data_IF_264542815529
#
_entry.id   IF_264542815529
#
_cell.length_a   1.000
_cell.length_b   1.000
_cell.length_c   1.000
_cell.angle_alpha   90.00
_cell.angle_beta   90.00
_cell.angle_gamma   90.00
#
_symmetry.space_group_name_H-M   'P 1'
#
loop_
_entity.id
_entity.type
_entity.pdbx_description
1 polymer ?
#
# COMPACT_ATOMS: atom_id res chain seq x y z
N UNK A 1 -7.14 -10.72 -7.17
CA UNK A 1 -5.78 -10.57 -6.72
C UNK A 1 -5.42 -11.73 -5.78
N UNK A 2 -4.76 -12.65 -5.64
CA UNK A 2 -4.18 -13.34 -4.40
C UNK A 2 -3.22 -12.98 -3.73
N UNK A 3 -2.75 -13.16 -2.48
CA UNK A 3 -1.50 -12.93 -1.96
C UNK A 3 -1.20 -13.82 -0.79
N UNK A 4 -0.21 -14.23 -0.37
CA UNK A 4 -0.35 -15.20 0.54
C UNK A 4 0.55 -14.73 1.81
N UNK A 5 0.58 -15.69 2.74
CA UNK A 5 0.97 -15.22 4.13
C UNK A 5 1.40 -16.85 4.94
N UNK A 6 2.46 -16.84 5.22
CA UNK A 6 2.91 -18.03 5.95
C UNK A 6 2.04 -19.29 5.16
N UNK A 7 1.36 -20.43 5.25
CA UNK A 7 0.72 -21.42 5.14
C UNK A 7 -0.30 -21.28 4.07
N UNK A 8 -0.58 -20.13 4.04
CA UNK A 8 -2.21 -19.32 3.42
C UNK A 8 -2.38 -18.50 2.40
N UNK A 9 -3.49 -19.10 1.41
CA UNK A 9 -3.68 -18.13 0.23
C UNK A 9 -4.70 -16.91 0.67
N UNK A 10 -4.73 -15.88 0.44
CA UNK A 10 -5.73 -14.91 0.53
C UNK A 10 -6.55 -14.11 -0.53
N UNK A 11 -7.66 -14.20 -0.97
CA UNK A 11 -8.27 -13.38 -2.00
C UNK A 11 -9.30 -12.85 -1.51
N UNK A 12 -9.95 -11.46 -2.44
CA UNK A 12 -10.90 -11.19 -2.65
C UNK A 12 -11.92 -11.65 -3.92
N UNK A 13 -13.26 -12.17 -3.33
CA UNK A 13 -14.39 -12.83 -4.48
C UNK A 13 -15.33 -11.43 -4.17
N UNK A 14 -15.54 -10.96 -5.58
CA UNK A 14 -16.84 -9.84 -4.89
C UNK A 14 -17.58 -10.31 -6.89
N UNK A 15 -19.25 -9.67 -5.72
CA UNK A 15 -20.42 -9.58 -7.23
C UNK A 15 -21.64 -8.46 -7.06
N UNK A 16 -21.52 -7.64 -8.65
CA UNK A 16 -22.55 -7.24 -8.65
C UNK A 16 -24.22 -7.54 -7.89
N UNK A 17 -24.84 -6.37 -7.33
CA UNK A 17 -26.18 -6.85 -6.84
C UNK A 17 -26.50 -5.08 -6.98
N UNK A 18 -28.55 -5.30 -6.87
CA UNK A 18 -29.10 -4.53 -6.99
C UNK A 18 -28.40 -3.11 -5.99
N UNK A 19 -28.24 -3.75 -4.73
CA UNK A 19 -27.83 -2.62 -3.44
C UNK A 19 -26.13 -2.34 -3.52
N UNK A 20 -24.72 -2.75 -4.49
CA UNK A 20 -23.63 -2.54 -4.06
C UNK A 20 -22.99 -3.94 -4.55
N UNK A 21 -22.19 -4.04 -4.20
CA UNK A 21 -21.10 -4.98 -4.13
C UNK A 21 -21.00 -6.13 -3.15
N UNK A 22 -21.52 -6.87 -3.26
CA UNK A 22 -21.25 -8.27 -2.17
C UNK A 22 -19.36 -8.36 -2.44
N UNK A 23 -19.33 -8.51 -1.15
CA UNK A 23 -17.41 -9.39 -1.07
C UNK A 23 -17.53 -10.27 -0.08
N UNK A 24 -16.68 -11.37 0.09
CA UNK A 24 -15.76 -11.83 0.99
C UNK A 24 -14.66 -12.30 0.61
N UNK A 25 -13.82 -11.66 1.88
CA UNK A 25 -12.45 -12.51 1.49
C UNK A 25 -12.08 -13.73 1.76
N UNK A 26 -11.45 -14.62 1.79
CA UNK A 26 -11.49 -15.53 1.12
C UNK A 26 -10.19 -16.18 1.48
N UNK A 27 -9.85 -17.78 2.60
CA UNK A 27 -8.68 -18.09 3.10
C UNK A 27 -8.47 -19.42 2.53
N UNK A 28 -7.25 -19.64 2.12
CA UNK A 28 -7.17 -21.41 1.77
C UNK A 28 -5.58 -21.82 2.61
N UNK A 29 -6.08 -22.68 3.45
CA UNK A 29 -5.00 -23.60 3.87
C UNK A 29 -4.43 -24.41 3.59
N UNK A 30 -3.23 -24.20 3.08
CA UNK A 30 -2.51 -24.70 1.93
C UNK A 30 -1.80 -26.20 2.62
N UNK A 31 -2.36 -26.42 3.85
CA UNK A 31 -1.55 -27.51 4.64
C UNK A 31 -2.84 -28.82 4.78
N UNK A 32 -4.51 -27.95 5.04
CA UNK A 32 -5.57 -28.66 4.93
C UNK A 32 -6.55 -28.96 3.66
N UNK A 33 -6.03 -27.74 2.73
CA UNK A 33 -6.83 -27.67 1.45
C UNK A 33 -7.81 -26.85 1.91
N UNK A 34 -8.39 -26.28 3.11
CA UNK A 34 -9.90 -26.44 3.10
C UNK A 34 -9.59 -24.52 2.82
N UNK A 35 -10.81 -24.21 2.34
CA UNK A 35 -11.31 -22.53 1.98
C UNK A 35 -12.43 -22.44 3.45
N UNK A 36 -12.05 -21.17 3.80
CA UNK A 36 -13.00 -21.03 4.52
C UNK A 36 -13.01 -18.93 4.07
N UNK A 37 -14.33 -18.55 4.63
CA UNK A 37 -14.28 -17.05 4.83
C UNK A 37 -13.96 -16.49 6.06
N UNK A 38 -13.33 -15.46 5.58
CA UNK A 38 -12.36 -14.79 6.77
C UNK A 38 -12.82 -13.40 7.11
N UNK A 39 -13.30 -12.87 6.41
CA UNK A 39 -14.57 -11.42 6.57
C UNK A 39 -15.40 -11.50 4.99
N UNK A 40 -16.93 -10.89 5.36
CA UNK A 40 -17.68 -10.99 4.53
C UNK A 40 -18.27 -9.10 4.31
N UNK A 41 -18.78 -8.58 3.19
CA UNK A 41 -19.70 -6.95 3.42
C UNK A 41 -20.43 -6.80 2.48
N UNK A 42 -20.31 -5.91 2.09
CA UNK A 42 -21.50 -5.17 0.97
C UNK A 42 -20.58 -3.36 0.43
N UNK A 43 -20.07 -3.56 -0.21
CA UNK A 43 -19.66 -2.21 -0.71
C UNK A 43 -21.11 -1.60 -1.35
N UNK A 44 -21.60 0.15 -0.68
CA UNK A 44 -22.63 0.68 -1.43
C UNK A 44 -21.95 2.33 -1.23
N UNK A 45 -23.21 3.00 -2.04
CA UNK A 45 -22.77 4.27 -2.41
C UNK A 45 -21.35 4.44 -2.43
N UNK A 46 -20.68 4.01 -3.83
CA UNK A 46 -19.72 4.23 -4.21
C UNK A 46 -18.51 3.76 -3.09
N UNK A 47 -18.68 2.84 -2.10
CA UNK A 47 -17.30 2.17 -1.66
C UNK A 47 -16.65 1.82 -2.19
N UNK A 48 -15.50 1.36 -2.06
CA UNK A 48 -14.83 0.25 -3.06
C UNK A 48 -14.60 -1.28 -1.79
N UNK A 49 -14.39 -2.06 -2.66
CA UNK A 49 -14.36 -3.51 -2.18
C UNK A 49 -12.79 -3.60 -1.30
N UNK A 50 -13.13 -3.96 -0.45
CA UNK A 50 -11.65 -4.22 0.48
C UNK A 50 -10.22 -4.49 -0.63
N UNK A 51 -9.24 -4.09 -0.40
CA UNK A 51 -7.87 -4.93 -1.01
C UNK A 51 -7.32 -5.21 0.42
N UNK A 52 -6.47 -6.10 -0.21
CA UNK A 52 -5.52 -7.18 0.96
C UNK A 52 -4.12 -6.09 0.94
N UNK A 53 -3.93 -5.78 1.92
CA UNK A 53 -2.41 -5.34 2.13
C UNK A 53 -1.81 -6.22 3.00
N UNK A 54 -0.09 -6.76 2.53
CA UNK A 54 0.47 -8.17 3.69
C UNK A 54 1.68 -7.78 3.82
N UNK A 55 2.08 -8.83 5.29
CA UNK A 55 3.18 -8.49 5.19
C UNK A 55 3.46 -10.09 5.16
N UNK A 56 4.80 -10.22 6.46
CA UNK A 56 5.78 -11.81 6.43
C UNK A 56 4.27 -12.39 7.88
N UNK A 57 3.16 -12.19 8.37
CA UNK A 57 2.35 -12.27 9.49
C UNK A 57 1.58 -12.23 9.42
N UNK A 58 0.44 -11.38 8.62
CA UNK A 58 -0.65 -10.94 8.33
C UNK A 58 -1.22 -10.74 7.22
N UNK A 59 -2.48 -10.17 6.71
CA UNK A 59 -3.32 -9.71 5.91
C UNK A 59 -3.56 -8.75 6.64
N UNK A 60 -4.02 -7.41 6.21
CA UNK A 60 -5.11 -6.26 6.31
C UNK A 60 -5.86 -5.78 5.18
N UNK A 61 -6.93 -5.15 5.55
CA UNK A 61 -7.75 -5.02 5.28
C UNK A 61 -8.81 -3.67 5.66
N UNK A 62 -9.02 -2.61 4.66
CA UNK A 62 -9.93 -1.47 5.04
C UNK A 62 -11.51 -1.76 4.73
N UNK A 63 -12.06 -1.96 5.20
CA UNK A 63 -14.19 -1.81 5.24
C UNK A 63 -14.87 -0.74 5.30
N UNK A 64 -15.72 -0.53 4.78
CA UNK A 64 -16.80 0.73 4.82
C UNK A 64 -17.89 0.63 4.84
N UNK A 65 -18.66 0.97 5.51
CA UNK A 65 -20.36 0.43 5.80
C UNK A 65 -20.71 2.13 5.68
N UNK A 66 -21.80 2.26 4.64
CA UNK A 66 -22.23 3.40 4.56
C UNK A 66 -23.64 3.34 4.23
N UNK A 67 -23.86 4.46 4.65
CA UNK A 67 -25.56 4.74 4.42
C UNK A 67 -25.29 6.36 4.19
N UNK A 68 -27.06 6.60 3.69
CA UNK A 68 -26.68 7.95 2.89
C UNK A 68 -26.18 8.94 3.85
N UNK A 69 -25.92 8.77 5.30
CA UNK A 69 -26.09 10.04 5.94
C UNK A 69 -24.42 9.78 7.21
N UNK A 70 -24.05 8.80 7.06
CA UNK A 70 -22.48 8.19 6.93
C UNK A 70 -21.77 7.26 6.66
N UNK A 71 -20.53 7.37 6.32
CA UNK A 71 -19.88 5.85 6.51
C UNK A 71 -18.45 5.92 7.42
N UNK A 72 -18.54 4.40 8.06
CA UNK A 72 -18.05 4.03 9.01
C UNK A 72 -16.53 3.33 8.06
N UNK A 73 -15.39 3.87 8.54
CA UNK A 73 -14.62 2.95 8.03
C UNK A 73 -13.17 2.28 8.94
N UNK A 74 -13.33 1.24 8.81
CA UNK A 74 -13.27 -0.09 9.92
C UNK A 74 -11.57 -0.57 9.49
N UNK A 75 -10.17 -0.33 9.73
CA UNK A 75 -8.88 -1.22 9.44
C UNK A 75 -8.97 -2.19 10.37
N UNK A 76 -8.87 -3.52 9.56
CA UNK A 76 -8.70 -5.25 10.16
C UNK A 76 -7.62 -5.58 9.92
N UNK A 77 -6.87 -6.32 10.72
CA UNK A 77 -6.41 -7.69 10.18
C UNK A 77 -6.43 -8.87 10.61
N UNK A 78 -5.90 -10.09 9.84
CA UNK A 78 -5.80 -11.09 10.65
C UNK A 78 -3.93 -11.46 10.82
N UNK A 79 -3.88 -11.76 12.17
CA UNK A 79 -2.23 -12.51 12.50
C UNK A 79 -2.54 -14.10 12.28
N UNK A 80 -1.87 -14.66 11.44
CA UNK A 80 -1.71 -15.87 11.47
C UNK A 80 -1.46 -16.42 12.87
N UNK A 81 -0.58 -15.85 13.62
CA UNK A 81 -0.08 -16.31 14.54
C UNK A 81 -1.28 -16.37 15.78
N UNK A 82 -2.00 -15.54 15.72
CA UNK A 82 -3.42 -15.27 16.69
C UNK A 82 -4.13 -15.73 16.32
N UNK A 83 -4.56 -16.39 14.95
CA UNK A 83 -5.72 -17.02 14.37
C UNK A 83 -6.89 -16.10 14.63
N UNK A 84 -7.09 -14.75 14.73
CA UNK A 84 -7.89 -14.03 15.26
C UNK A 84 -8.39 -12.26 13.93
N UNK A 85 -9.21 -12.36 14.09
CA UNK A 85 -9.49 -10.67 13.96
C UNK A 85 -9.26 -9.39 14.22
N UNK A 86 -8.40 -8.79 13.89
CA UNK A 86 -8.07 -7.86 15.02
C UNK A 86 -8.67 -6.38 14.12
N UNK A 87 -9.29 -5.52 15.11
CA UNK A 87 -9.77 -4.03 14.78
C UNK A 87 -8.62 -2.97 15.72
N UNK A 88 -8.17 -2.63 14.52
CA UNK A 88 -7.18 -1.74 14.88
C UNK A 88 -7.69 -0.39 14.75
N UNK A 89 -8.73 0.32 14.40
CA UNK A 89 -9.28 1.70 14.22
C UNK A 89 -10.34 1.40 13.28
N UNK A 90 -11.13 2.79 13.56
CA UNK A 90 -12.94 3.08 13.17
C UNK A 90 -12.43 4.65 13.00
N UNK A 91 -13.08 4.74 11.77
CA UNK A 91 -13.63 6.73 10.84
C UNK A 91 -14.61 6.73 11.12
N UNK A 92 -15.08 8.05 11.32
CA UNK A 92 -16.37 7.80 11.03
C UNK A 92 -16.39 9.50 10.11
N UNK A 93 -16.94 9.09 8.86
CA UNK A 93 -17.07 10.31 7.98
C UNK A 93 -18.69 10.22 7.98
N UNK A 94 -19.49 11.78 7.96
CA UNK A 94 -20.89 12.05 7.94
C UNK A 94 -21.00 12.18 6.54
N UNK A 95 -22.06 11.72 6.28
CA UNK A 95 -22.42 11.91 4.50
C UNK A 95 -23.49 13.09 4.31
N UNK A 96 -23.94 13.36 3.44
CA UNK A 96 -25.22 14.44 3.24
C UNK A 96 -24.20 15.28 2.39
N UNK A 97 -24.98 16.54 2.74
CA UNK A 97 -24.93 17.57 1.52
C UNK A 97 -23.09 18.34 1.00
N UNK A 98 -23.12 18.40 2.66
CA UNK A 98 -21.30 18.83 3.46
C UNK A 98 -20.71 17.32 4.29
N UNK A 99 -19.60 17.14 3.24
CA UNK A 99 -18.91 16.31 4.24
C UNK A 99 -18.64 16.20 5.15
N UNK A 100 -18.06 15.52 6.50
CA UNK A 100 -17.60 16.11 7.49
C UNK A 100 -16.88 15.12 8.31
N UNK A 101 -15.75 14.87 8.64
CA UNK A 101 -14.86 14.18 9.12
C UNK A 101 -13.75 12.98 8.25
N UNK A 102 -12.91 12.40 9.02
CA UNK A 102 -12.30 11.54 8.18
C UNK A 102 -12.50 10.48 7.61
N UNK A 103 -12.08 9.65 6.41
CA UNK A 103 -12.21 9.09 5.10
C UNK A 103 -10.88 8.62 4.26
N UNK A 104 -10.19 7.27 5.60
CA UNK A 104 -9.29 6.58 4.78
C UNK A 104 -9.82 6.05 3.97
N UNK A 105 -8.67 5.93 2.70
CA UNK A 105 -9.31 5.18 1.75
C UNK A 105 -7.82 4.38 1.41
N UNK A 106 -6.74 4.86 1.33
CA UNK A 106 -5.57 4.00 1.16
C UNK A 106 -4.18 3.81 2.25
N UNK A 107 -3.97 2.88 2.82
CA UNK A 107 -2.95 1.89 3.77
C UNK A 107 -2.13 1.47 3.69
N UNK A 108 -0.98 1.18 4.08
CA UNK A 108 0.27 0.28 4.19
C UNK A 108 0.59 0.34 5.87
N UNK A 109 0.31 -1.29 6.44
CA UNK A 109 0.82 -2.15 7.48
C UNK A 109 2.08 -3.14 7.46
N UNK A 110 2.85 -2.41 8.11
CA UNK A 110 4.34 -3.45 8.16
C UNK A 110 4.89 -3.73 9.47
N UNK A 111 6.05 -4.21 9.94
CA UNK A 111 6.37 -3.72 11.24
C UNK A 111 6.70 -2.72 11.99
N UNK A 112 6.69 -1.84 11.04
CA UNK A 112 7.08 -0.50 11.16
C UNK A 112 5.75 0.76 11.30
N UNK A 113 4.64 -0.10 11.73
CA UNK A 113 3.34 0.38 12.31
C UNK A 113 2.08 0.83 11.18
N UNK A 114 1.75 1.23 11.24
CA UNK A 114 0.68 1.78 10.33
C UNK A 114 0.98 3.62 9.74
N UNK A 115 0.63 3.32 8.49
CA UNK A 115 0.72 5.03 7.78
C UNK A 115 -1.07 5.32 6.75
N UNK A 116 -1.55 5.46 6.75
CA UNK A 116 -2.98 6.32 6.13
C UNK A 116 -2.83 7.49 5.54
N UNK A 117 -3.66 6.86 3.95
CA UNK A 117 -3.79 8.23 3.03
C UNK A 117 -5.64 8.37 3.36
N UNK A 118 -5.31 9.85 4.48
CA UNK A 118 -7.13 9.97 4.84
C UNK A 118 -7.44 11.39 3.86
N UNK A 119 -8.46 11.01 3.25
CA UNK A 119 -9.33 12.97 3.20
C UNK A 119 -10.01 13.18 4.70
N UNK A 120 -9.06 14.17 4.90
CA UNK A 120 -10.25 14.38 6.02
C UNK A 120 -11.25 15.76 5.47
N UNK A 121 -12.52 15.88 5.99
CA UNK A 121 -13.48 16.72 5.15
C UNK A 121 -14.15 17.48 6.55
N UNK A 122 -13.76 19.13 6.29
CA UNK A 122 -14.42 19.95 6.73
C UNK A 122 -15.38 20.62 6.05
N UNK A 123 -16.89 20.70 6.08
CA UNK A 123 -18.09 21.32 5.62
C UNK A 123 -17.83 21.24 4.34
N UNK A 124 -17.57 20.17 3.72
CA UNK A 124 -17.50 19.93 1.94
C UNK A 124 -15.40 20.22 1.72
N UNK A 125 -14.91 21.16 2.48
CA UNK A 125 -13.79 21.09 1.90
C UNK A 125 -12.39 19.94 2.54
N UNK A 126 -12.03 19.07 1.58
CA UNK A 126 -11.00 18.04 1.34
C UNK A 126 -9.91 18.55 1.45
N UNK A 127 -9.13 18.09 2.52
CA UNK A 127 -7.96 18.00 2.71
C UNK A 127 -7.15 16.86 3.19
N UNK A 128 -6.11 15.95 1.92
CA UNK A 128 -5.53 14.76 1.92
C UNK A 128 -4.71 14.83 2.63
N UNK A 129 -4.12 13.85 3.48
CA UNK A 129 -2.99 13.14 4.25
C UNK A 129 -2.41 12.58 4.18
N UNK A 130 -1.43 12.16 4.16
CA UNK A 130 -0.73 11.06 4.61
C UNK A 130 0.01 10.90 5.97
N UNK A 131 -0.30 9.54 6.80
CA UNK A 131 0.05 10.46 8.06
C UNK A 131 0.18 8.90 9.07
N UNK A 132 1.39 8.72 10.01
CA UNK A 132 1.51 7.56 10.59
C UNK A 132 0.74 7.52 11.67
N UNK A 133 0.55 6.54 12.40
CA UNK A 133 -0.39 6.31 13.30
C UNK A 133 -0.14 6.80 14.59
N UNK A 134 1.67 6.63 14.39
CA UNK A 134 1.98 7.20 16.16
C UNK A 134 2.43 8.83 16.11
N UNK A 135 1.99 9.19 14.40
CA UNK A 135 1.59 10.60 14.39
C UNK A 135 3.66 11.27 14.20
N UNK A 136 4.24 10.49 14.07
CA UNK A 136 5.83 10.89 13.42
C UNK A 136 6.03 11.44 12.45
N UNK A 137 4.81 10.74 11.83
CA UNK A 137 4.89 11.85 10.24
C UNK A 137 3.18 12.02 9.65
N UNK A 138 3.39 13.19 9.37
CA UNK A 138 2.22 14.05 8.85
C UNK A 138 2.89 14.65 7.52
N UNK A 139 1.82 14.73 6.44
CA UNK A 139 2.17 15.28 5.60
C UNK A 139 0.46 15.65 4.67
N UNK A 140 0.48 16.97 3.94
CA UNK A 140 -0.50 17.27 3.20
C UNK A 140 -0.36 16.54 1.50
N UNK A 141 -1.12 15.88 1.06
CA UNK A 141 -0.92 15.16 -0.41
C UNK A 141 -1.52 15.33 -1.29
N UNK A 142 -1.48 16.18 -2.00
CA UNK A 142 -2.40 16.05 -3.68
C UNK A 142 -1.29 15.27 -4.64
N UNK A 143 -1.78 14.26 -5.30
CA UNK A 143 -1.17 13.60 -6.37
C UNK A 143 -0.20 12.66 -5.92
N UNK A 144 0.08 11.75 -4.24
CA UNK A 144 0.27 11.03 -4.09
C UNK A 144 -0.45 9.62 -5.23
N UNK A 145 1.02 9.18 -5.64
CA UNK A 145 0.89 7.68 -6.82
C UNK A 145 1.12 6.52 -5.66
N UNK A 146 2.09 6.46 -5.29
CA UNK A 146 1.83 5.67 -4.03
C UNK A 146 2.97 5.79 -2.99
N UNK A 147 3.33 5.00 -2.01
CA UNK A 147 3.99 4.90 -0.43
C UNK A 147 4.23 3.90 0.10
N UNK A 148 5.37 3.81 0.95
CA UNK A 148 5.86 2.84 1.89
C UNK A 148 6.42 3.50 2.73
N UNK A 149 6.52 2.92 4.09
CA UNK A 149 6.97 3.55 5.23
C UNK A 149 8.05 2.03 5.73
N UNK A 150 9.29 2.32 6.62
CA UNK A 150 10.06 1.61 7.40
C UNK A 150 9.94 2.21 8.70
N UNK A 151 10.58 2.11 9.98
CA UNK A 151 10.63 2.81 10.90
C UNK A 151 11.76 4.10 10.96
N UNK A 152 12.33 4.64 9.64
CA UNK A 152 13.07 5.58 9.73
C UNK A 152 12.38 6.84 8.28
N UNK A 153 11.93 6.13 7.37
CA UNK A 153 11.49 6.52 6.27
C UNK A 153 10.00 6.32 6.13
N UNK A 154 9.51 7.46 5.32
CA UNK A 154 8.63 7.33 4.48
C UNK A 154 9.26 7.49 3.18
N UNK A 155 8.86 6.63 2.01
CA UNK A 155 8.75 7.00 0.73
C UNK A 155 7.58 7.07 -0.11
N UNK A 156 7.53 8.73 -0.80
CA UNK A 156 6.86 9.21 -1.46
C UNK A 156 6.91 9.00 -3.04
N UNK A 157 5.78 8.14 -3.98
CA UNK A 157 6.07 8.81 -5.16
C UNK A 157 4.97 9.81 -5.64
N UNK A 158 5.23 11.02 -6.34
CA UNK A 158 4.60 12.29 -7.17
C UNK A 158 4.99 11.73 -8.19
N UNK A 159 4.31 12.69 -8.96
CA UNK A 159 4.47 12.40 -10.71
C UNK A 159 5.90 13.57 -10.38
N UNK A 160 7.19 13.14 -10.81
CA UNK A 160 8.24 13.49 -11.38
C UNK A 160 9.19 13.64 -10.47
N UNK A 161 8.74 13.18 -9.16
CA UNK A 161 9.76 13.03 -8.16
C UNK A 161 9.46 11.52 -6.78
N UNK A 162 10.41 10.94 -6.37
CA UNK A 162 10.40 10.39 -5.25
C UNK A 162 11.15 11.20 -4.28
N UNK A 163 9.99 10.97 -3.20
CA UNK A 163 10.53 11.55 -1.98
C UNK A 163 10.89 10.58 -0.55
N UNK A 164 11.86 10.75 -0.14
CA UNK A 164 12.39 10.13 0.53
C UNK A 164 12.53 10.35 2.10
N UNK A 165 11.50 10.88 3.28
CA UNK A 165 11.07 11.86 4.03
C UNK A 165 11.66 11.42 5.67
N UNK A 166 12.74 11.42 6.47
CA UNK A 166 12.54 11.10 8.12
C UNK A 166 11.52 10.85 8.64
N UNK A 167 10.78 10.30 9.21
CA UNK A 167 9.67 10.10 10.48
C UNK A 167 10.27 10.88 11.51
N UNK A 168 11.45 11.10 11.84
CA UNK A 168 11.74 11.95 12.89
C UNK A 168 13.00 13.20 12.36
N UNK A 169 12.67 14.42 12.99
CA UNK A 169 13.79 15.23 13.00
C UNK A 169 13.49 16.51 11.52
N UNK A 170 14.23 17.24 11.84
CA UNK A 170 14.40 18.68 10.96
C UNK A 170 15.33 17.58 9.59
N UNK A 171 14.27 18.10 8.54
CA UNK A 171 14.83 18.00 7.26
C UNK A 171 16.45 18.36 6.99
N UNK A 172 16.91 18.26 5.54
CA UNK A 172 16.43 17.77 4.20
C UNK A 172 15.90 15.73 4.48
N UNK A 173 15.04 15.58 3.82
CA UNK A 173 14.63 14.01 2.95
C UNK A 173 15.61 14.27 2.25
N UNK A 174 15.63 12.91 0.99
CA UNK A 174 16.07 12.74 -0.18
C UNK A 174 15.16 12.79 -1.15
N UNK A 175 15.23 13.53 -2.21
CA UNK A 175 14.34 13.53 -3.49
C UNK A 175 15.09 13.13 -4.74
N UNK A 176 14.35 11.94 -5.37
CA UNK A 176 14.83 11.46 -6.45
C UNK A 176 14.08 12.03 -7.44
N UNK A 177 14.87 12.81 -8.89
CA UNK A 177 14.13 13.06 -9.96
C UNK A 177 14.19 11.95 -11.06
N UNK A 178 13.55 11.91 -11.85
CA UNK A 178 13.29 11.03 -13.40
C UNK A 178 14.16 12.29 -14.06
N UNK A 179 14.44 11.36 -15.50
CA UNK A 179 14.74 12.58 -16.30
C UNK A 179 14.08 13.14 -16.83
N UNK A 180 12.37 12.60 -17.16
CA UNK A 180 11.22 13.51 -17.37
C UNK A 180 10.44 13.63 -16.26
N UNK A 181 9.81 14.67 -15.90
CA UNK A 181 9.58 15.29 -14.64
C UNK A 181 8.01 14.80 -14.95
N UNK A 182 7.66 14.51 -16.12
CA UNK A 182 6.19 14.06 -16.43
C UNK A 182 5.93 12.26 -15.69
N UNK A 183 7.23 11.71 -15.43
CA UNK A 183 7.19 10.53 -15.17
C UNK A 183 6.52 9.57 -13.81
N UNK A 184 6.01 8.94 -13.38
CA UNK A 184 5.81 8.68 -12.34
C UNK A 184 6.34 7.52 -11.68
N UNK A 185 7.00 7.44 -10.27
CA UNK A 185 7.30 6.84 -9.33
C UNK A 185 6.58 5.92 -8.53
N UNK A 186 6.20 4.69 -8.45
CA UNK A 186 5.77 3.81 -7.54
C UNK A 186 6.39 2.43 -7.42
N UNK A 187 6.06 1.57 -6.30
CA UNK A 187 6.17 0.32 -6.33
C UNK A 187 7.33 0.17 -5.19
N UNK A 188 7.44 1.14 -4.19
CA UNK A 188 8.50 1.38 -2.80
C UNK A 188 9.06 -0.23 -2.42
N UNK A 189 9.59 -0.85 -1.83
CA UNK A 189 10.37 -1.83 -1.20
C UNK A 189 11.24 -1.29 -0.58
N UNK A 190 11.77 -1.61 0.93
CA UNK A 190 12.06 -1.01 1.93
C UNK A 190 13.20 -2.56 1.70
N UNK A 191 14.58 -2.71 1.74
CA UNK A 191 15.73 -3.68 1.64
C UNK A 191 16.15 -3.46 3.11
N UNK A 192 16.47 -2.32 3.75
CA UNK A 192 16.93 -2.50 4.94
C UNK A 192 16.16 -0.84 5.40
N UNK A 193 16.90 -0.48 6.34
CA UNK A 193 16.51 0.93 7.47
C UNK A 193 16.68 2.03 6.41
N UNK A 194 17.56 1.90 5.86
CA UNK A 194 18.43 2.90 5.02
C UNK A 194 18.05 2.70 3.42
N UNK A 195 18.02 1.40 3.03
CA UNK A 195 17.92 1.11 1.36
C UNK A 195 16.34 0.57 0.78
N UNK A 196 16.23 1.27 -0.18
CA UNK A 196 14.72 1.08 -0.64
C UNK A 196 14.77 1.09 -2.20
N UNK A 197 13.97 0.03 -2.71
CA UNK A 197 13.79 -0.27 -4.18
C UNK A 197 12.15 0.34 -4.84
N UNK A 198 12.39 1.19 -5.60
CA UNK A 198 11.29 1.74 -6.43
C UNK A 198 11.48 1.25 -8.00
N UNK A 199 10.21 1.98 -8.59
CA UNK A 199 10.36 1.90 -10.26
C UNK A 199 9.69 3.10 -10.76
N UNK A 200 10.62 3.75 -11.69
CA UNK A 200 10.16 4.79 -12.73
C UNK A 200 9.48 4.27 -13.66
N UNK A 201 8.38 4.86 -14.14
CA UNK A 201 7.48 4.75 -15.74
C UNK A 201 7.32 3.54 -15.56
N UNK A 202 7.62 1.91 -15.01
CA UNK A 202 7.10 0.90 -15.29
C UNK A 202 8.38 0.38 -16.21
N UNK A 203 8.99 0.94 -15.99
CA UNK A 203 10.45 0.73 -17.37
C UNK A 203 11.49 0.51 -16.82
N UNK A 204 11.81 0.66 -15.25
CA UNK A 204 13.16 0.23 -14.41
C UNK A 204 13.17 0.61 -13.44
N UNK A 205 13.71 -0.33 -12.88
CA UNK A 205 13.90 -0.49 -11.35
C UNK A 205 14.94 0.54 -10.72
N UNK A 206 15.01 1.57 -9.27
CA UNK A 206 16.10 2.14 -8.95
C UNK A 206 16.24 1.52 -7.54
N UNK A 207 17.42 2.09 -7.61
CA UNK A 207 17.94 1.41 -6.03
C UNK A 207 18.29 2.73 -4.99
N UNK A 208 17.93 3.54 -4.11
CA UNK A 208 17.96 4.45 -2.81
C UNK A 208 18.94 3.57 -1.87
N UNK A 209 20.12 4.38 -1.47
CA UNK A 209 21.10 4.07 -0.58
C UNK A 209 20.69 5.84 0.22
N UNK A 210 19.87 5.83 1.34
CA UNK A 210 19.31 6.65 1.73
C UNK A 210 20.54 7.75 3.04
N UNK A 211 21.67 6.67 3.66
CA UNK A 211 22.54 6.79 4.11
C UNK A 211 23.72 7.70 3.34
N UNK A 212 23.59 7.11 2.18
CA UNK A 212 25.00 7.76 1.22
C UNK A 212 24.06 9.16 0.26
N UNK A 213 22.52 9.11 0.80
CA UNK A 213 22.05 10.21 -0.09
C UNK A 213 22.38 9.58 -1.96
N UNK A 214 22.08 8.49 -2.32
CA UNK A 214 22.65 8.32 -3.83
C UNK A 214 21.41 7.38 -3.96
N UNK A 215 21.44 7.42 -5.49
CA UNK A 215 20.28 6.70 -6.18
C UNK A 215 20.78 6.20 -7.77
N UNK A 216 20.85 5.08 -7.63
CA UNK A 216 21.55 4.12 -8.93
C UNK A 216 20.47 3.36 -9.63
N UNK A 217 20.26 3.52 -10.88
CA UNK A 217 19.76 2.55 -11.85
C UNK A 217 20.64 0.83 -11.40
N UNK A 218 19.16 -0.03 -10.64
CA UNK A 218 19.24 -1.68 -10.72
C UNK A 218 19.00 -2.24 -11.55
N UNK A 219 18.19 -1.88 -12.64
CA UNK A 219 18.37 -2.31 -14.42
C UNK A 219 17.98 -1.10 -15.18
N UNK A 220 18.21 -2.32 -16.29
CA UNK A 220 18.24 -1.39 -17.53
C UNK A 220 17.20 -1.25 -17.61
N UNK A 221 16.77 0.17 -18.64
CA UNK A 221 15.55 0.52 -19.40
C UNK A 221 15.30 -0.63 -20.16
N UNK A 222 14.08 -1.31 -19.48
CA UNK A 222 13.05 -2.19 -20.73
C UNK A 222 11.99 -1.65 -20.84
N UNK A 223 10.91 -2.13 -22.03
CA UNK A 223 9.36 -1.49 -22.13
C UNK A 223 8.16 -1.82 -20.88
N UNK A 224 8.65 -3.06 -20.19
CA UNK A 224 7.58 -2.94 -18.89
C UNK A 224 8.85 -3.86 -18.18
N UNK A 225 8.69 -3.07 -16.64
CA UNK A 225 9.10 -3.63 -15.77
C UNK A 225 7.88 -3.85 -14.92
N UNK A 226 7.45 -4.99 -14.30
CA UNK A 226 6.42 -5.13 -12.72
C UNK A 226 7.28 -4.65 -11.76
N UNK A 227 5.77 -4.26 -10.83
CA UNK A 227 6.06 -4.36 -9.09
C UNK A 227 7.03 -5.53 -8.54
N UNK A 228 8.51 -4.55 -7.98
CA UNK A 228 9.11 -5.93 -7.06
C UNK A 228 8.32 -6.44 -6.35
N UNK A 229 8.71 -7.62 -5.77
CA UNK A 229 9.06 -8.01 -4.30
C UNK A 229 10.10 -8.50 -3.80
N UNK A 230 10.51 -7.91 -2.43
CA UNK A 230 11.66 -8.22 -1.93
C UNK A 230 11.07 -9.07 -0.64
N UNK A 231 11.98 -10.63 -0.42
CA UNK A 231 11.39 -11.23 0.59
C UNK A 231 12.83 -11.76 0.99
N UNK A 232 13.40 -12.35 2.10
CA UNK A 232 14.41 -13.11 2.89
C UNK A 232 15.72 -12.62 2.26
N UNK A 233 16.16 -11.76 1.57
CA UNK A 233 17.10 -11.36 0.95
C UNK A 233 17.19 -11.36 -0.80
N UNK A 234 16.03 -11.74 -1.24
CA UNK A 234 15.47 -11.60 -2.43
C UNK A 234 14.88 -10.45 -3.12
N UNK A 235 14.70 -10.04 -4.40
CA UNK A 235 14.06 -9.21 -5.21
C UNK A 235 13.90 -10.43 -6.21
N UNK A 236 12.51 -10.23 -6.56
CA UNK A 236 11.93 -10.84 -7.75
C UNK A 236 11.11 -9.92 -8.26
N UNK A 237 11.23 -9.90 -9.68
CA UNK A 237 10.34 -8.44 -10.69
C UNK A 237 10.30 -9.56 -12.03
N UNK A 238 9.20 -9.30 -12.71
CA UNK A 238 9.31 -9.27 -14.15
C UNK A 238 10.11 -8.47 -15.15
N UNK A 239 10.09 -8.63 -16.05
CA UNK A 239 10.66 -7.70 -17.77
C UNK A 239 9.59 -8.18 -19.02
N UNK A 240 9.38 -7.37 -19.23
CA UNK A 240 8.89 -7.84 -20.75
C UNK A 240 9.19 -6.68 -21.71
N UNK A 241 9.57 -7.35 -23.41
CA UNK A 241 9.45 -7.00 -24.26
C UNK A 241 8.28 -7.05 -25.71
N UNK A 242 7.15 -6.78 -24.97
CA UNK A 242 6.06 -7.10 -25.71
C UNK A 242 6.14 -8.79 -26.53
N UNK A 243 7.16 -9.31 -26.89
CA UNK A 243 7.82 -10.46 -26.66
C UNK A 243 7.35 -11.69 -26.43
N UNK A 244 8.44 -11.16 -25.04
CA UNK A 244 8.62 -12.48 -24.16
C UNK A 244 8.78 -11.67 -23.00
N UNK A 245 8.38 -12.66 -21.87
CA UNK A 245 8.52 -11.96 -20.25
C UNK A 245 9.51 -13.14 -19.21
N UNK A 246 10.55 -12.42 -18.93
CA UNK A 246 11.79 -13.00 -18.23
C UNK A 246 11.12 -12.54 -16.63
N UNK A 247 11.87 -13.68 -15.65
CA UNK A 247 11.16 -13.70 -14.31
C UNK A 247 12.57 -13.40 -13.72
N UNK A 248 12.78 -12.81 -13.08
CA UNK A 248 13.95 -12.58 -12.18
C UNK A 248 14.27 -13.05 -11.05
N UNK A 249 15.17 -13.46 -10.34
CA UNK A 249 15.49 -13.84 -8.85
C UNK A 249 16.24 -13.22 -8.76
N UNK A 250 16.73 -11.47 -7.96
CA UNK A 250 18.56 -11.62 -7.73
C UNK A 250 18.64 -11.39 -5.98
N UNK A 251 19.56 -12.15 -5.87
CA UNK A 251 20.09 -11.72 -4.10
C UNK A 251 20.77 -10.26 -3.99
N UNK A 252 20.28 -9.83 -3.33
CA UNK A 252 20.57 -7.98 -2.77
C UNK A 252 21.00 -8.48 -1.36
N UNK A 253 22.52 -8.16 -1.52
CA UNK A 253 23.12 -8.07 -0.58
C UNK A 253 22.85 -6.94 0.65
N UNK A 254 23.08 -7.24 1.47
CA UNK A 254 23.05 -6.41 2.78
C UNK A 254 23.46 -5.63 3.16
#
# INVERSE_FOLDING_TARGET
>A
MTTGVSHYLFWVEYNQTKTGQKWAIRLLDLKTEKINTLDQGISRYDTAIPYLDTSSKRVSWMTHEATPTRTKTILKSFDVAEDAIIIHQQYILKEGAKRNGPYPFDFRRSDAGLILHTSTFKNGHQTPTLETFDGTFKRRMNGLIDFEHNKKYVSIGEEGSALFMPKKGRQPGYQFKPSDNRLTVDAFRFLSADRVIFRESMTRLWYADLARGTVSPLTKMTDTTSKPIYANGKLAYGVSDDEQIEFHVIDIKK
#
